data_IF_551202851221
#
_entry.id   IF_551202851221
#
_cell.length_a   1.000
_cell.length_b   1.000
_cell.length_c   1.000
_cell.angle_alpha   90.00
_cell.angle_beta   90.00
_cell.angle_gamma   90.00
#
_symmetry.space_group_name_H-M   'P 1'
#
loop_
_entity.id
_entity.type
_entity.pdbx_description
1 polymer ?
#
# COMPACT_ATOMS: atom_id res chain seq x y z
N UNK A 1 -17.03 -7.26 7.63
CA UNK A 1 -17.27 -7.11 6.28
C UNK A 1 -17.78 -6.09 5.98
N UNK A 2 -19.48 -5.81 6.12
CA UNK A 2 -20.19 -4.64 6.05
C UNK A 2 -19.65 -3.05 6.91
N UNK A 3 -19.26 -3.60 7.90
CA UNK A 3 -18.58 -2.35 8.49
C UNK A 3 -17.25 -1.49 7.66
N UNK A 4 -16.56 -2.29 7.06
CA UNK A 4 -15.27 -1.58 6.58
C UNK A 4 -16.24 -0.31 5.60
N UNK A 5 -17.12 -0.66 4.52
CA UNK A 5 -17.60 0.01 3.47
C UNK A 5 -18.39 0.61 3.81
N UNK A 6 -19.08 0.62 5.06
CA UNK A 6 -19.69 1.71 6.15
C UNK A 6 -19.01 2.52 6.92
N UNK A 7 -18.13 1.67 7.51
CA UNK A 7 -16.82 3.42 7.75
C UNK A 7 -16.57 3.91 7.44
N UNK A 8 -16.29 4.02 5.90
CA UNK A 8 -16.18 5.01 4.80
C UNK A 8 -17.48 6.06 4.72
N UNK A 9 -18.44 5.71 5.11
CA UNK A 9 -20.01 6.06 5.02
C UNK A 9 -20.35 6.56 6.37
N UNK A 10 -20.14 5.83 7.01
CA UNK A 10 -21.03 5.78 8.68
C UNK A 10 -20.96 7.17 9.13
N UNK A 11 -19.48 8.21 9.58
CA UNK A 11 -19.49 9.47 9.85
C UNK A 11 -20.59 10.17 9.20
N UNK A 12 -21.17 10.00 8.37
CA UNK A 12 -21.97 10.80 7.74
C UNK A 12 -23.79 10.55 8.13
N UNK A 13 -24.17 9.60 8.95
CA UNK A 13 -25.26 8.66 8.88
C UNK A 13 -25.65 8.83 10.44
N UNK A 14 -25.19 9.14 11.13
CA UNK A 14 -25.14 8.86 12.92
C UNK A 14 -25.87 10.18 13.29
N UNK A 15 -27.36 10.46 12.30
CA UNK A 15 -28.18 11.82 12.56
C UNK A 15 -29.12 11.72 12.07
N UNK A 16 -29.75 10.36 12.08
CA UNK A 16 -31.24 10.08 11.14
C UNK A 16 -31.62 8.49 11.96
N UNK A 17 -32.14 8.76 12.99
CA UNK A 17 -32.43 8.00 14.15
C UNK A 17 -32.80 6.13 13.73
N UNK A 18 -33.09 5.54 14.53
CA UNK A 18 -33.13 3.71 14.57
C UNK A 18 -34.71 3.44 14.05
N UNK A 19 -35.14 2.31 13.34
CA UNK A 19 -35.91 1.39 13.51
C UNK A 19 -35.46 0.42 12.70
N UNK A 20 -35.55 -0.58 13.37
CA UNK A 20 -35.18 -2.38 13.03
C UNK A 20 -36.58 -3.08 12.13
N UNK A 21 -36.26 -3.46 10.90
CA UNK A 21 -36.68 -4.61 10.71
C UNK A 21 -36.30 -5.04 8.73
N UNK A 22 -35.88 -6.10 9.03
CA UNK A 22 -35.53 -6.76 8.05
C UNK A 22 -36.17 -6.20 6.29
N UNK A 23 -35.38 -6.11 5.26
CA UNK A 23 -36.11 -5.32 4.06
C UNK A 23 -35.26 -4.15 3.51
N UNK A 24 -34.58 -4.64 2.80
CA UNK A 24 -33.76 -3.56 1.78
C UNK A 24 -34.77 -2.43 1.56
N UNK A 25 -34.53 -1.21 2.28
CA UNK A 25 -34.83 -0.41 2.21
C UNK A 25 -34.20 0.55 0.86
N UNK A 26 -34.65 1.08 -0.11
CA UNK A 26 -33.89 2.01 -0.93
C UNK A 26 -34.65 3.17 -0.49
N UNK A 27 -33.52 3.93 0.02
CA UNK A 27 -33.94 5.36 -0.10
C UNK A 27 -33.87 6.42 -0.94
N UNK A 28 -35.27 7.23 -1.49
CA UNK A 28 -35.23 7.97 -2.34
C UNK A 28 -34.93 9.38 -1.68
N UNK A 29 -33.80 9.96 -2.08
CA UNK A 29 -32.87 10.92 -1.51
C UNK A 29 -33.78 12.20 -2.07
N UNK A 30 -34.71 13.43 -1.62
CA UNK A 30 -34.98 14.28 -2.39
C UNK A 30 -34.02 15.83 -2.19
N UNK A 31 -33.98 15.94 -3.32
CA UNK A 31 -32.76 17.55 -3.99
C UNK A 31 -32.19 17.85 -2.83
N UNK A 32 -32.57 18.41 -1.45
CA UNK A 32 -31.24 18.75 -0.64
C UNK A 32 -30.34 17.71 0.23
N UNK A 33 -31.41 16.47 0.48
CA UNK A 33 -30.71 15.20 0.82
C UNK A 33 -29.91 14.61 0.56
N UNK A 34 -30.27 14.44 -0.95
CA UNK A 34 -28.96 14.27 -1.86
C UNK A 34 -27.99 14.81 -1.78
N UNK A 35 -27.69 16.08 -2.26
CA UNK A 35 -27.08 17.25 -2.32
C UNK A 35 -25.90 16.97 -0.72
N UNK A 36 -26.57 17.17 0.27
CA UNK A 36 -25.50 16.80 1.51
C UNK A 36 -24.73 15.35 1.87
N UNK A 37 -26.06 14.16 0.79
CA UNK A 37 -25.09 13.42 0.90
C UNK A 37 -23.91 13.32 -0.42
N UNK A 38 -24.08 13.95 -1.41
CA UNK A 38 -22.89 13.70 -2.09
C UNK A 38 -21.92 14.69 -1.73
N UNK A 39 -22.40 15.28 -0.83
CA UNK A 39 -21.00 16.99 -0.46
C UNK A 39 -20.82 15.57 0.80
N UNK A 40 -21.29 14.71 1.56
CA UNK A 40 -20.89 13.78 1.98
C UNK A 40 -19.67 12.53 1.51
N UNK A 41 -19.97 12.02 0.43
CA UNK A 41 -18.88 11.13 -0.28
C UNK A 41 -17.95 11.78 -1.02
N UNK A 42 -17.91 13.31 -1.64
CA UNK A 42 -17.00 13.99 -2.12
C UNK A 42 -16.18 14.57 -0.44
N UNK A 43 -16.62 15.03 0.35
CA UNK A 43 -15.79 15.07 1.35
C UNK A 43 -14.91 13.65 1.86
N UNK A 44 -16.11 12.75 1.67
CA UNK A 44 -15.42 11.17 2.16
C UNK A 44 -14.17 10.83 0.98
N UNK A 45 -14.27 11.50 -0.08
CA UNK A 45 -13.52 11.00 -1.17
C UNK A 45 -12.30 12.28 -1.51
N UNK A 46 -12.47 13.26 -0.95
CA UNK A 46 -11.51 14.57 -1.11
C UNK A 46 -11.19 14.54 0.86
N UNK A 47 -11.81 13.78 1.90
CA UNK A 47 -11.34 13.14 2.99
C UNK A 47 -10.69 12.28 2.43
N UNK A 48 -10.85 11.05 1.90
CA UNK A 48 -9.81 9.84 1.61
C UNK A 48 -8.44 9.80 1.00
N UNK A 49 -8.48 11.57 0.05
CA UNK A 49 -7.17 11.70 -0.70
C UNK A 49 -6.75 12.57 0.47
N UNK A 50 -7.49 13.99 0.99
CA UNK A 50 -6.98 14.27 2.15
C UNK A 50 -6.51 14.13 3.68
N UNK A 51 -7.54 12.94 4.23
CA UNK A 51 -6.87 11.76 4.88
C UNK A 51 -5.55 10.95 4.56
N UNK A 52 -5.09 11.32 3.54
CA UNK A 52 -3.67 10.73 3.02
C UNK A 52 -2.71 11.51 3.56
N UNK A 53 -3.27 12.59 3.52
CA UNK A 53 -2.28 13.97 3.75
C UNK A 53 -1.71 14.55 5.39
N UNK A 54 -3.31 14.88 5.59
CA UNK A 54 -4.07 16.07 7.50
C UNK A 54 -3.75 14.63 8.13
N UNK A 55 -4.15 13.54 8.56
CA UNK A 55 -3.68 12.64 9.15
C UNK A 55 -2.57 11.45 9.63
N UNK A 56 -1.56 11.61 8.49
CA UNK A 56 -0.50 10.90 9.32
C UNK A 56 -0.27 11.28 10.54
N UNK A 57 -0.38 10.47 11.52
CA UNK A 57 0.08 10.30 12.40
C UNK A 57 1.16 8.99 11.80
N UNK A 58 2.76 9.69 11.97
CA UNK A 58 4.01 8.35 11.39
C UNK A 58 3.25 6.94 11.59
N UNK A 59 2.81 6.20 10.90
CA UNK A 59 2.35 5.20 10.40
C UNK A 59 3.19 4.64 11.84
N UNK A 60 3.04 4.02 12.71
CA UNK A 60 3.31 3.00 14.00
C UNK A 60 3.86 2.32 13.88
N UNK A 61 3.33 1.27 12.62
CA UNK A 61 3.25 0.10 12.19
C UNK A 61 4.32 0.09 10.89
N UNK A 62 5.54 0.31 10.59
CA UNK A 62 6.52 0.36 9.84
C UNK A 62 7.68 -0.56 10.28
N UNK A 63 7.21 -2.12 9.82
CA UNK A 63 7.87 -3.53 10.40
C UNK A 63 8.65 -3.03 11.27
N UNK A 64 9.89 -4.28 10.93
CA UNK A 64 11.37 -4.54 11.91
C UNK A 64 12.01 -3.16 11.23
N UNK A 65 12.18 -2.03 11.45
CA UNK A 65 12.85 -1.30 10.27
C UNK A 65 14.53 -1.72 10.92
N UNK A 66 15.74 -1.75 10.30
CA UNK A 66 16.96 -1.70 10.64
C UNK A 66 17.01 -2.07 12.32
N UNK A 67 16.73 -2.98 12.79
CA UNK A 67 16.64 -3.29 14.11
C UNK A 67 16.53 -4.58 14.62
N UNK A 68 16.71 -5.22 15.65
CA UNK A 68 16.20 -6.54 15.64
C UNK A 68 15.45 -6.39 17.10
N UNK A 69 14.26 -6.69 17.22
CA UNK A 69 13.78 -6.44 18.89
C UNK A 69 13.27 -7.69 19.32
N UNK A 70 13.53 -7.47 20.47
CA UNK A 70 13.33 -9.08 21.64
C UNK A 70 11.86 -8.70 22.61
N UNK A 71 11.05 -10.10 22.03
CA UNK A 71 9.94 -10.09 23.18
C UNK A 71 9.31 -11.27 23.08
N UNK A 72 8.30 -11.44 23.75
CA UNK A 72 7.48 -12.54 23.78
C UNK A 72 6.59 -13.29 22.71
N UNK A 73 6.35 -11.94 22.25
CA UNK A 73 4.68 -11.66 21.22
C UNK A 73 4.91 -10.54 20.59
N UNK A 74 5.67 -10.55 19.83
CA UNK A 74 6.12 -10.11 18.47
C UNK A 74 4.91 -10.46 17.11
N UNK A 75 4.46 -9.26 17.01
CA UNK A 75 3.53 -9.25 15.31
C UNK A 75 4.59 -9.77 14.40
N UNK A 76 3.79 -10.71 13.38
CA UNK A 76 4.40 -10.99 12.32
C UNK A 76 4.61 -10.02 11.32
N UNK A 77 5.34 -9.59 10.57
CA UNK A 77 5.87 -9.24 9.40
C UNK A 77 5.39 -9.57 8.13
N UNK A 78 4.77 -8.75 7.55
CA UNK A 78 4.85 -9.01 6.02
C UNK A 78 5.56 -8.08 5.15
N UNK A 79 6.40 -8.79 3.95
CA UNK A 79 7.78 -8.12 2.84
C UNK A 79 6.58 -8.44 1.59
N UNK A 80 6.57 -6.97 1.11
CA UNK A 80 6.18 -6.85 -0.33
C UNK A 80 7.34 -6.60 -1.08
N UNK A 81 7.35 -6.84 -2.39
CA UNK A 81 8.52 -6.26 -3.04
C UNK A 81 9.71 -6.85 -2.84
N UNK A 82 11.25 -5.81 -2.80
CA UNK A 82 12.48 -5.95 -2.54
C UNK A 82 12.37 -4.99 -1.37
N UNK A 83 13.12 -5.11 -0.23
CA UNK A 83 13.17 -4.30 0.63
C UNK A 83 14.20 -4.55 2.08
N UNK A 84 15.14 -3.57 3.16
CA UNK A 84 15.87 -3.86 3.77
C UNK A 84 14.80 -3.54 5.18
N UNK A 85 15.27 -4.90 6.18
CA UNK A 85 14.27 -5.02 7.48
C UNK A 85 14.94 -5.30 8.26
N UNK A 86 14.89 -5.85 9.42
CA UNK A 86 15.55 -5.99 10.48
C UNK A 86 14.37 -7.00 10.71
N UNK A 87 14.54 -7.81 12.27
CA UNK A 87 13.66 -8.82 12.56
C UNK A 87 13.50 -9.06 14.00
N UNK A 88 13.14 -10.00 14.12
CA UNK A 88 12.24 -10.70 15.90
C UNK A 88 12.81 -11.53 16.13
N UNK A 89 13.59 -11.09 17.33
CA UNK A 89 14.67 -12.14 17.87
C UNK A 89 13.57 -13.01 18.65
N UNK A 90 13.21 -14.45 18.03
CA UNK A 90 12.60 -15.42 19.31
C UNK A 90 13.00 -16.71 20.11
N UNK A 91 14.11 -16.66 19.66
CA UNK A 91 14.97 -17.49 20.09
C UNK A 91 17.05 -17.03 20.78
N UNK A 92 17.07 -17.42 21.57
CA UNK A 92 18.58 -17.15 21.76
C UNK A 92 18.88 -18.26 22.73
N UNK A 93 19.96 -18.78 22.98
CA UNK A 93 20.92 -19.75 23.81
C UNK A 93 22.53 -19.61 23.85
N UNK A 94 22.67 -19.79 24.48
CA UNK A 94 24.38 -19.88 24.53
C UNK A 94 24.60 -21.83 24.06
N UNK A 95 25.28 -21.91 23.63
CA UNK A 95 25.83 -23.22 23.20
C UNK A 95 26.39 -24.21 24.30
N UNK A 96 25.54 -25.35 24.64
CA UNK A 96 25.62 -26.34 26.05
C UNK A 96 27.30 -26.79 26.11
N UNK A 97 27.52 -27.34 24.56
CA UNK A 97 28.21 -27.99 24.58
C UNK A 97 30.16 -27.36 23.92
N UNK A 98 29.80 -25.64 23.85
CA UNK A 98 31.00 -24.76 23.92
C UNK A 98 30.28 -23.40 24.11
N UNK A 99 30.58 -22.96 25.12
CA UNK A 99 30.11 -21.41 25.71
C UNK A 99 30.71 -20.80 25.24
N UNK A 100 31.19 -20.60 23.99
CA UNK A 100 32.27 -19.74 23.22
C UNK A 100 31.33 -19.26 22.70
N UNK A 101 30.31 -19.93 21.90
CA UNK A 101 29.07 -19.49 21.19
C UNK A 101 27.63 -19.30 21.63
N UNK A 102 27.25 -18.36 20.87
CA UNK A 102 25.82 -17.33 21.60
C UNK A 102 25.11 -17.84 19.83
N UNK A 103 23.97 -17.91 19.76
CA UNK A 103 23.25 -18.66 18.82
C UNK A 103 21.47 -17.52 18.92
N UNK A 104 21.61 -16.66 18.01
CA UNK A 104 20.16 -16.01 17.68
C UNK A 104 19.27 -16.68 16.83
N UNK A 105 17.82 -16.90 16.84
CA UNK A 105 17.27 -17.06 15.59
C UNK A 105 16.55 -15.66 15.64
N UNK A 106 16.65 -15.39 14.56
CA UNK A 106 15.90 -13.53 13.56
C UNK A 106 14.66 -14.36 12.70
N UNK A 107 13.59 -14.21 13.01
CA UNK A 107 12.53 -13.57 12.10
C UNK A 107 12.42 -12.37 11.21
N UNK A 108 12.32 -12.76 9.87
CA UNK A 108 12.17 -11.51 9.46
C UNK A 108 10.27 -11.35 8.77
N UNK A 109 10.28 -12.70 8.26
CA UNK A 109 8.69 -12.37 7.56
C UNK A 109 7.71 -13.80 8.30
N UNK A 110 6.59 -13.43 8.64
CA UNK A 110 5.44 -13.99 8.94
C UNK A 110 5.37 -15.31 7.79
N UNK A 111 5.80 -15.12 6.89
CA UNK A 111 5.19 -16.29 4.99
C UNK A 111 6.59 -16.21 4.75
N UNK A 112 6.57 -17.50 3.47
CA UNK A 112 7.86 -18.01 2.80
C UNK A 112 8.00 -16.63 1.80
N UNK A 113 9.28 -16.19 1.50
CA UNK A 113 9.99 -15.16 1.16
C UNK A 113 10.39 -15.96 -0.52
N UNK A 114 10.86 -14.86 -1.30
CA UNK A 114 11.32 -15.58 -2.62
C UNK A 114 13.02 -15.34 -2.32
N UNK A 115 13.67 -14.49 -1.81
CA UNK A 115 15.12 -14.81 -1.56
C UNK A 115 15.85 -13.67 -1.09
N UNK A 116 16.88 -14.13 -0.21
CA UNK A 116 17.48 -12.63 0.32
C UNK A 116 18.81 -11.97 -0.64
N UNK A 117 18.64 -10.82 -0.39
CA UNK A 117 19.42 -10.48 -1.68
C UNK A 117 20.98 -9.92 -0.66
N UNK A 118 20.76 -9.40 0.43
CA UNK A 118 22.21 -8.85 1.10
C UNK A 118 21.80 -9.49 2.53
N UNK A 119 22.62 -9.12 3.50
CA UNK A 119 23.19 -9.56 4.81
C UNK A 119 23.52 -8.38 5.06
N UNK A 120 22.94 -7.51 6.21
CA UNK A 120 23.86 -6.49 6.83
C UNK A 120 24.18 -6.68 8.52
N UNK A 121 25.58 -6.41 9.33
CA UNK A 121 25.90 -6.91 10.19
C UNK A 121 26.27 -5.35 10.56
N UNK A 122 25.53 -4.91 11.84
CA UNK A 122 25.77 -2.70 12.24
C UNK A 122 25.97 -2.18 10.65
N UNK A 123 24.49 -2.62 10.16
CA UNK A 123 24.89 -1.31 9.01
C UNK A 123 25.55 -1.82 7.42
N UNK A 124 26.53 -2.68 7.85
CA UNK A 124 27.28 -3.12 6.52
C UNK A 124 27.43 -3.98 6.18
N UNK A 125 27.42 -4.52 4.86
CA UNK A 125 26.88 -5.16 3.91
C UNK A 125 27.70 -6.46 4.21
N UNK A 126 27.77 -7.37 4.03
CA UNK A 126 28.70 -8.24 4.43
C UNK A 126 28.24 -9.97 3.69
N UNK A 127 29.53 -10.45 3.22
CA UNK A 127 29.58 -11.78 2.15
C UNK A 127 29.94 -12.85 2.98
N UNK A 128 28.94 -14.15 2.27
CA UNK A 128 29.02 -15.02 3.09
C UNK A 128 29.38 -15.92 2.07
N UNK A 129 30.12 -17.33 2.74
CA UNK A 129 30.51 -17.93 2.01
C UNK A 129 29.61 -19.07 2.22
N UNK A 130 29.81 -20.57 1.31
CA UNK A 130 29.01 -21.49 1.11
C UNK A 130 28.39 -22.66 2.23
N UNK A 131 29.43 -22.28 3.26
CA UNK A 131 29.29 -22.46 4.99
C UNK A 131 28.41 -22.45 5.79
N UNK A 132 27.74 -20.44 5.55
CA UNK A 132 27.33 -19.62 6.11
C UNK A 132 28.63 -18.88 6.74
N UNK A 133 29.63 -18.52 6.78
CA UNK A 133 30.66 -17.93 7.38
C UNK A 133 30.46 -17.13 7.14
N UNK A 134 30.44 -15.29 7.46
CA UNK A 134 30.53 -14.26 7.30
C UNK A 134 32.31 -14.10 6.78
N UNK A 135 32.96 -13.33 5.58
CA UNK A 135 33.68 -13.51 5.20
C UNK A 135 34.65 -11.98 4.83
N UNK A 136 33.44 -10.97 5.08
CA UNK A 136 33.73 -10.00 5.02
C UNK A 136 33.34 -8.75 6.50
N UNK A 137 33.98 -7.60 6.32
CA UNK A 137 33.80 -6.75 7.21
C UNK A 137 34.74 -7.14 8.59
N UNK A 138 34.22 -6.01 9.68
CA UNK A 138 34.69 -6.35 11.16
C UNK A 138 34.87 -7.50 11.68
N UNK A 139 33.45 -8.05 11.24
CA UNK A 139 32.90 -9.57 11.83
C UNK A 139 33.57 -10.59 11.01
N UNK A 140 34.48 -10.60 9.96
CA UNK A 140 34.95 -11.88 9.25
C UNK A 140 35.69 -13.08 10.03
N UNK A 141 35.11 -14.13 9.85
CA UNK A 141 34.99 -15.49 10.48
C UNK A 141 34.10 -15.20 12.16
N UNK A 142 33.69 -14.46 12.36
CA UNK A 142 33.73 -14.28 14.05
C UNK A 142 31.40 -14.61 14.20
N UNK A 143 30.77 -15.01 12.80
CA UNK A 143 29.96 -14.76 12.83
C UNK A 143 29.61 -15.79 11.77
N UNK A 144 28.41 -17.08 11.86
CA UNK A 144 28.00 -18.17 10.82
C UNK A 144 26.71 -17.70 10.90
N UNK A 145 25.90 -17.47 9.59
CA UNK A 145 24.67 -17.02 9.18
C UNK A 145 24.23 -18.33 8.14
N UNK A 146 23.05 -18.86 9.28
CA UNK A 146 22.35 -20.06 8.67
C UNK A 146 20.60 -18.94 8.20
N UNK A 147 20.28 -19.35 6.77
CA UNK A 147 19.47 -18.67 5.63
C UNK A 147 17.91 -19.58 5.96
N UNK A 148 16.83 -19.54 6.54
CA UNK A 148 15.44 -19.87 5.91
C UNK A 148 14.64 -19.47 5.26
N UNK A 149 13.90 -19.72 4.66
CA UNK A 149 12.81 -19.22 3.26
C UNK A 149 11.56 -19.06 3.71
N UNK A 150 11.01 -19.92 5.51
CA UNK A 150 9.98 -20.24 5.57
C UNK A 150 9.05 -20.86 4.52
N UNK A 151 9.62 -22.27 4.12
CA UNK A 151 9.15 -22.91 2.95
C UNK A 151 8.15 -24.25 3.83
N UNK A 152 7.38 -24.48 3.59
CA UNK A 152 6.35 -25.47 4.65
C UNK A 152 7.13 -26.93 4.19
N UNK A 153 8.43 -27.26 3.25
CA UNK A 153 9.10 -28.07 4.23
C UNK A 153 10.35 -28.05 4.68
N UNK A 154 10.62 -26.58 5.09
CA UNK A 154 11.76 -26.46 5.91
C UNK A 154 12.11 -27.70 7.30
N UNK A 155 13.22 -27.64 7.34
CA UNK A 155 13.57 -28.68 8.56
C UNK A 155 14.33 -27.56 9.61
N UNK A 156 14.43 -28.12 11.17
CA UNK A 156 14.67 -27.82 12.07
C UNK A 156 16.61 -27.59 11.55
N UNK A 157 17.01 -26.44 12.25
CA UNK A 157 18.53 -26.06 12.20
C UNK A 157 19.76 -26.95 13.45
N UNK A 158 20.27 -27.34 12.29
CA UNK A 158 21.09 -28.67 12.82
C UNK A 158 22.07 -28.22 13.62
N UNK A 159 22.77 -26.93 14.02
CA UNK A 159 23.46 -27.07 14.70
C UNK A 159 22.93 -26.65 16.15
N UNK A 160 21.59 -25.81 16.17
CA UNK A 160 20.78 -25.64 17.32
C UNK A 160 20.20 -26.96 18.07
N UNK A 161 20.25 -28.35 16.74
CA UNK A 161 19.93 -29.33 17.61
C UNK A 161 20.77 -30.02 18.48
N UNK A 162 21.96 -29.82 18.70
CA UNK A 162 23.41 -29.62 19.34
C UNK A 162 23.28 -29.12 20.05
N UNK A 163 23.60 -27.67 20.33
CA UNK A 163 23.78 -26.70 20.85
C UNK A 163 22.70 -26.44 22.01
N UNK A 164 21.42 -27.12 21.78
CA UNK A 164 20.38 -26.77 22.42
C UNK A 164 19.41 -27.58 23.32
N UNK A 165 19.71 -28.68 24.16
CA UNK A 165 18.16 -29.65 24.17
C UNK A 165 16.87 -29.09 24.21
N UNK A 166 16.81 -27.82 24.65
CA UNK A 166 15.44 -27.25 24.06
C UNK A 166 14.83 -27.11 22.83
N UNK A 167 16.06 -27.32 21.78
CA UNK A 167 15.18 -27.04 20.42
C UNK A 167 15.88 -28.84 19.79
N UNK A 168 14.38 -29.06 19.35
CA UNK A 168 14.22 -30.47 18.74
C UNK A 168 13.85 -30.18 17.31
N UNK A 169 13.73 -31.32 16.56
CA UNK A 169 13.41 -31.61 15.07
C UNK A 169 12.20 -30.88 14.70
N UNK A 170 10.92 -30.81 15.84
CA UNK A 170 9.71 -30.36 15.71
C UNK A 170 9.61 -28.65 15.63
N UNK A 171 10.90 -28.15 15.94
CA UNK A 171 11.37 -26.43 15.58
C UNK A 171 11.87 -25.99 14.20
N UNK A 172 10.54 -26.10 13.54
CA UNK A 172 11.11 -26.07 11.93
C UNK A 172 10.42 -24.98 11.86
N UNK A 173 9.81 -24.21 12.48
CA UNK A 173 9.40 -22.60 11.62
C UNK A 173 9.04 -22.67 10.49
N UNK A 174 8.29 -23.50 10.06
CA UNK A 174 7.57 -23.50 8.87
C UNK A 174 6.58 -22.01 8.62
N UNK A 175 6.38 -21.72 7.44
CA UNK A 175 5.81 -20.17 7.16
C UNK A 175 6.63 -19.15 7.56
N UNK A 176 7.91 -19.25 8.30
CA UNK A 176 8.69 -18.10 8.97
C UNK A 176 9.84 -18.14 8.14
N UNK A 177 10.43 -17.16 7.48
CA UNK A 177 11.00 -16.59 7.14
C UNK A 177 12.70 -16.07 8.42
N UNK A 178 13.40 -16.96 8.61
CA UNK A 178 14.38 -15.96 9.56
C UNK A 178 15.65 -16.81 9.42
N UNK A 179 16.68 -16.00 9.75
CA UNK A 179 17.99 -16.79 10.05
C UNK A 179 18.45 -17.43 11.57
N UNK A 180 19.64 -18.04 11.41
CA UNK A 180 20.70 -18.88 12.36
C UNK A 180 21.55 -18.06 12.89
N UNK A 181 21.72 -16.76 13.64
CA UNK A 181 23.23 -16.31 13.23
C UNK A 181 23.62 -17.00 14.67
N UNK A 182 25.19 -17.14 14.93
CA UNK A 182 26.11 -18.12 15.50
C UNK A 182 26.98 -17.12 15.50
N UNK A 183 27.14 -16.65 16.89
CA UNK A 183 28.82 -15.49 17.42
C UNK A 183 29.53 -16.21 17.75
N UNK A 184 30.93 -15.57 17.74
CA UNK A 184 31.93 -16.83 18.38
C UNK A 184 32.19 -15.60 19.51
N UNK A 185 32.35 -15.85 20.81
CA UNK A 185 32.88 -15.30 21.64
C UNK A 185 32.53 -13.71 22.01
N UNK A 186 31.78 -13.47 23.18
CA UNK A 186 31.70 -12.61 23.74
C UNK A 186 32.69 -11.51 23.71
N UNK A 187 33.39 -11.59 24.02
CA UNK A 187 35.02 -10.62 23.62
C UNK A 187 35.26 -10.17 22.46
N UNK A 188 34.82 -10.36 21.27
CA UNK A 188 34.46 -10.28 19.92
C UNK A 188 33.35 -8.98 19.74
N UNK A 189 32.93 -8.92 20.40
CA UNK A 189 31.60 -7.68 20.37
C UNK A 189 31.39 -6.92 21.77
N UNK A 190 32.45 -6.39 21.95
CA UNK A 190 32.83 -5.30 23.13
C UNK A 190 31.36 -4.10 23.40
N UNK A 191 30.71 -4.13 22.15
CA UNK A 191 29.94 -3.15 22.00
C UNK A 191 28.54 -3.79 22.11
N UNK A 192 28.57 -5.23 22.73
CA UNK A 192 27.07 -5.97 22.47
C UNK A 192 26.80 -7.22 21.20
N UNK A 193 25.95 -7.51 21.08
CA UNK A 193 26.13 -8.57 20.01
C UNK A 193 25.36 -7.66 18.53
N UNK A 194 25.85 -7.70 17.33
CA UNK A 194 25.57 -7.02 16.28
C UNK A 194 24.25 -6.81 16.61
N UNK A 195 23.30 -5.71 15.88
CA UNK A 195 21.95 -6.08 14.69
C UNK A 195 22.46 -6.53 13.59
N UNK A 196 21.51 -7.73 13.27
CA UNK A 196 21.57 -8.01 11.98
C UNK A 196 20.15 -7.90 10.83
N UNK A 197 20.23 -7.17 9.97
CA UNK A 197 19.14 -6.50 8.82
C UNK A 197 19.48 -7.23 7.49
N UNK A 198 18.62 -8.07 6.69
CA UNK A 198 18.45 -8.19 5.75
C UNK A 198 17.79 -7.48 4.70
N UNK A 199 18.25 -7.36 3.21
CA UNK A 199 17.53 -7.30 2.41
C UNK A 199 16.81 -8.48 1.70
N UNK A 200 15.37 -8.52 1.53
CA UNK A 200 14.70 -9.32 1.25
C UNK A 200 13.53 -9.06 0.09
N UNK A 201 13.42 -10.17 -0.98
CA UNK A 201 12.40 -10.49 -2.05
C UNK A 201 11.73 -11.14 -1.42
N UNK A 202 10.18 -10.25 -1.08
CA UNK A 202 9.63 -10.77 0.17
C UNK A 202 8.37 -11.47 -0.57
N UNK A 203 6.96 -11.90 -0.45
CA UNK A 203 5.89 -12.91 -0.91
C UNK A 203 6.06 -12.71 -2.31
N UNK A 204 5.84 -14.36 -3.07
CA UNK A 204 5.74 -14.93 -4.27
C UNK A 204 3.63 -14.10 -4.46
N UNK A 205 3.29 -13.17 -5.38
CA UNK A 205 2.26 -12.68 -5.67
C UNK A 205 1.72 -13.16 -7.07
N UNK A 206 0.22 -13.93 -7.17
CA UNK A 206 -0.04 -14.64 -8.17
C UNK A 206 -0.45 -13.47 -9.53
N UNK A 207 0.24 -13.85 -11.04
CA UNK A 207 -0.21 -12.95 -11.79
C UNK A 207 -1.01 -13.55 -12.40
N UNK A 208 -2.20 -12.66 -12.61
CA UNK A 208 -3.74 -13.22 -13.30
C UNK A 208 -3.41 -13.09 -14.86
N UNK A 209 -2.18 -12.28 -15.40
CA UNK A 209 -1.72 -12.26 -16.84
C UNK A 209 -0.96 -13.31 -17.32
N UNK A 210 -0.60 -13.94 -16.98
CA UNK A 210 0.66 -14.87 -17.06
C UNK A 210 0.21 -16.70 -16.06
N UNK A 211 -0.94 -16.45 -15.17
CA UNK A 211 -1.44 -17.78 -14.21
C UNK A 211 -0.08 -18.25 -13.66
N UNK A 212 0.61 -17.19 -13.16
CA UNK A 212 2.17 -17.80 -12.26
C UNK A 212 1.95 -17.29 -11.37
N UNK A 213 2.73 -18.03 -10.34
CA UNK A 213 2.95 -17.34 -8.31
C UNK A 213 4.24 -16.98 -8.93
N UNK A 214 5.43 -15.78 -8.98
CA UNK A 214 5.92 -15.16 -8.95
C UNK A 214 6.71 -14.23 -7.85
N UNK A 215 8.09 -14.31 -7.64
CA UNK A 215 7.97 -12.99 -6.94
C UNK A 215 7.52 -11.46 -7.74
N UNK A 216 7.11 -10.43 -7.05
CA UNK A 216 6.91 -8.94 -7.98
C UNK A 216 6.62 -8.04 -7.42
N UNK A 217 7.23 -7.13 -7.87
CA UNK A 217 7.27 -5.45 -7.33
C UNK A 217 5.88 -5.09 -7.80
N UNK A 218 4.99 -5.39 -9.00
CA UNK A 218 4.11 -4.60 -8.89
C UNK A 218 2.85 -4.23 -8.06
N UNK A 219 2.51 -3.04 -7.76
CA UNK A 219 1.64 -2.59 -6.98
C UNK A 219 0.49 -3.21 -7.14
N UNK A 220 -0.35 -3.44 -8.19
CA UNK A 220 -1.45 -3.99 -8.33
C UNK A 220 -1.70 -5.33 -8.10
N UNK A 221 -0.88 -6.65 -8.48
CA UNK A 221 -0.74 -7.64 -8.28
C UNK A 221 -0.50 -7.70 -6.48
N UNK A 222 0.42 -6.90 -5.88
CA UNK A 222 0.60 -6.89 -4.18
C UNK A 222 -0.75 -6.63 -3.65
N UNK A 223 -1.52 -5.58 -4.26
CA UNK A 223 -2.68 -5.31 -3.47
C UNK A 223 -3.88 -6.41 -4.07
N UNK A 224 -3.85 -6.82 -4.89
CA UNK A 224 -4.54 -8.13 -5.10
C UNK A 224 -4.37 -9.67 -3.74
N UNK A 225 -3.13 -9.66 -4.04
CA UNK A 225 -2.71 -11.15 -3.29
C UNK A 225 -2.77 -10.24 -1.70
N UNK A 226 -2.97 -9.02 -1.21
CA UNK A 226 -3.54 -8.89 0.23
C UNK A 226 -5.01 -9.01 0.21
N UNK A 227 -5.75 -8.59 -0.69
CA UNK A 227 -6.89 -8.72 -0.94
C UNK A 227 -7.58 -9.98 -0.40
N UNK A 228 -6.61 -11.12 -0.85
CA UNK A 228 -7.27 -12.84 -1.43
C UNK A 228 -6.58 -13.75 0.27
N UNK A 229 -5.51 -12.83 0.84
CA UNK A 229 -4.88 -13.30 1.78
C UNK A 229 -5.34 -13.53 3.51
N UNK A 230 -5.29 -14.71 3.85
CA UNK A 230 -6.10 -15.22 5.27
C UNK A 230 -5.49 -13.93 6.39
N UNK A 231 -4.81 -12.98 5.86
CA UNK A 231 -4.34 -12.01 7.23
C UNK A 231 -4.33 -10.87 6.48
N UNK A 232 -5.27 -9.83 5.24
CA UNK A 232 -5.43 -9.41 4.96
C UNK A 232 -7.41 -9.36 4.76
N UNK A 233 -8.01 -9.04 3.49
CA UNK A 233 -9.52 -9.16 3.93
C UNK A 233 -10.16 -10.85 3.45
N UNK A 234 -9.37 -11.88 2.99
CA UNK A 234 -9.96 -13.14 3.09
C UNK A 234 -10.91 -13.23 1.90
N UNK A 235 -10.90 -12.18 0.44
CA UNK A 235 -11.61 -12.13 -0.22
C UNK A 235 -11.32 -13.47 -1.52
N UNK A 236 -12.90 -13.75 -1.85
CA UNK A 236 -12.91 -14.95 -2.51
C UNK A 236 -12.51 -14.05 -4.02
N UNK A 237 -11.74 -14.71 -5.05
CA UNK A 237 -11.68 -14.27 -6.25
C UNK A 237 -12.46 -14.12 -7.56
N UNK A 238 -13.76 -14.43 -7.16
CA UNK A 238 -14.94 -13.93 -7.85
C UNK A 238 -15.43 -13.03 -6.98
N UNK A 239 -14.45 -11.99 -5.92
CA UNK A 239 -15.36 -10.86 -5.79
C UNK A 239 -14.53 -9.91 -6.32
N UNK A 240 -13.10 -10.20 -6.99
CA UNK A 240 -12.13 -9.28 -7.65
C UNK A 240 -12.04 -8.90 -9.09
N UNK A 241 -12.71 -7.83 -9.48
CA UNK A 241 -12.35 -7.49 -10.81
C UNK A 241 -10.99 -7.90 -11.92
N UNK A 242 -10.67 -9.29 -11.81
CA UNK A 242 -10.05 -9.29 -12.88
C UNK A 242 -9.55 -8.91 -13.59
N UNK A 243 -10.11 -7.91 -14.64
CA UNK A 243 -9.84 -7.20 -15.70
C UNK A 243 -9.20 -5.92 -15.50
N UNK A 244 -9.71 -4.70 -14.44
CA UNK A 244 -9.32 -3.67 -13.92
C UNK A 244 -7.82 -3.64 -13.22
N UNK A 245 -7.67 -5.36 -11.80
CA UNK A 245 -6.25 -5.65 -11.98
C UNK A 245 -5.54 -5.84 -12.70
N UNK A 246 -5.56 -6.53 -13.87
CA UNK A 246 -4.53 -6.83 -14.93
C UNK A 246 -4.71 -4.93 -15.88
N UNK A 247 -5.66 -4.62 -15.61
CA UNK A 247 -5.36 -3.09 -16.76
C UNK A 247 -4.33 -2.22 -15.65
N UNK A 248 -4.49 -2.24 -14.35
CA UNK A 248 -3.86 -1.37 -13.41
C UNK A 248 -2.11 -2.15 -13.33
N UNK A 249 -2.33 -3.46 -13.67
CA UNK A 249 -0.90 -3.96 -13.19
C UNK A 249 0.12 -3.89 -14.51
N UNK A 250 -0.54 -3.53 -16.03
CA UNK A 250 -0.23 -3.19 -17.16
C UNK A 250 0.18 -1.48 -16.56
N UNK A 251 -0.69 -0.81 -16.52
CA UNK A 251 0.45 0.56 -16.20
C UNK A 251 1.06 0.97 -14.86
N UNK A 252 1.02 -0.29 -14.21
CA UNK A 252 2.66 -0.48 -13.50
C UNK A 252 3.49 -0.43 -13.94
N UNK A 253 3.66 -1.60 -14.37
CA UNK A 253 4.74 -1.96 -16.14
C UNK A 253 5.27 -1.53 -16.76
N UNK A 254 4.37 -0.39 -17.27
CA UNK A 254 4.75 0.54 -17.85
C UNK A 254 5.86 1.07 -17.70
N UNK A 255 6.77 1.59 -19.46
CA UNK A 255 7.81 2.01 -19.04
C UNK A 255 7.83 3.78 -18.94
N UNK A 256 8.23 4.66 -17.88
CA UNK A 256 8.59 5.74 -17.56
C UNK A 256 10.09 5.84 -18.11
N UNK A 257 10.35 6.71 -18.47
CA UNK A 257 12.10 7.24 -18.85
C UNK A 257 12.97 5.74 -18.43
N UNK A 258 12.63 4.67 -19.16
CA UNK A 258 12.99 3.74 -19.24
C UNK A 258 12.69 2.22 -17.78
N UNK A 259 12.42 3.04 -16.67
CA UNK A 259 11.44 2.06 -15.66
C UNK A 259 10.18 2.22 -15.76
N UNK A 260 10.12 0.81 -14.35
CA UNK A 260 8.37 0.62 -14.32
C UNK A 260 8.14 1.76 -13.94
N UNK A 261 6.53 2.78 -14.41
CA UNK A 261 6.00 3.70 -13.83
C UNK A 261 5.38 3.65 -12.31
N UNK A 262 5.24 2.35 -11.61
CA UNK A 262 4.98 1.81 -10.43
C UNK A 262 5.72 0.53 -9.73
N UNK A 263 6.35 1.12 -8.87
CA UNK A 263 6.76 -0.19 -7.85
C UNK A 263 6.41 -0.09 -6.34
N UNK A 264 6.48 -1.59 -5.85
CA UNK A 264 5.95 -1.41 -4.11
C UNK A 264 6.72 -2.34 -3.31
N UNK A 265 7.30 -1.45 -2.60
CA UNK A 265 8.57 -2.13 -2.50
C UNK A 265 8.21 -1.89 0.00
N UNK A 266 8.22 -2.81 0.89
CA UNK A 266 8.15 -2.38 1.45
C UNK A 266 7.30 -3.40 2.52
N UNK A 267 7.29 -2.86 3.87
CA UNK A 267 6.48 -4.30 5.07
C UNK A 267 5.97 -3.41 5.93
N UNK A 268 5.00 -4.14 6.29
CA UNK A 268 4.08 -3.78 7.66
C UNK A 268 4.20 -4.94 8.68
N UNK A 269 3.35 -4.55 9.59
CA UNK A 269 3.13 -5.82 10.87
C UNK A 269 1.47 -6.05 10.56
N UNK A 270 1.09 -6.97 11.11
CA UNK A 270 -0.32 -7.76 11.01
C UNK A 270 -0.67 -7.33 12.49
N UNK A 271 -0.53 -5.91 13.12
CA UNK A 271 -1.24 -5.57 13.93
C UNK A 271 -1.56 -3.93 13.37
N UNK A 272 -1.28 -3.79 12.22
CA UNK A 272 -1.60 -2.61 11.75
C UNK A 272 -3.27 -2.78 10.86
N UNK A 273 -3.82 -1.54 10.80
CA UNK A 273 -5.13 -1.79 10.17
C UNK A 273 -5.11 -2.39 9.21
N UNK A 274 -6.20 -3.06 8.42
CA UNK A 274 -6.47 -3.64 7.07
C UNK A 274 -6.41 -2.11 6.02
N UNK A 275 -7.52 -1.32 6.65
CA UNK A 275 -7.34 -0.26 6.23
C UNK A 275 -6.03 0.70 5.81
N UNK A 276 -5.14 0.71 7.10
CA UNK A 276 -4.10 1.41 6.24
C UNK A 276 -3.23 0.84 5.48
N UNK A 277 -3.37 -0.51 5.80
CA UNK A 277 -2.27 -1.01 4.67
C UNK A 277 -2.45 -1.34 3.31
N UNK A 278 -3.41 -1.26 3.06
CA UNK A 278 -4.43 -0.99 1.70
C UNK A 278 -4.48 0.61 1.54
N UNK A 279 -3.97 1.71 2.29
CA UNK A 279 -3.67 2.98 1.45
C UNK A 279 -2.24 2.64 1.72
N UNK A 280 -2.07 2.51 2.29
CA UNK A 280 0.09 2.63 2.18
C UNK A 280 0.05 1.89 1.41
N UNK A 281 -0.22 0.77 0.66
CA UNK A 281 -0.32 -0.36 -1.04
C UNK A 281 -0.66 0.93 -1.67
N UNK A 282 -1.67 1.27 -1.58
CA UNK A 282 -2.59 2.09 -3.05
C UNK A 282 -1.59 3.24 -2.93
N UNK A 283 -0.70 4.09 -2.40
CA UNK A 283 -0.77 5.39 -2.29
C UNK A 283 1.37 4.74 -3.13
N UNK A 284 1.62 3.75 -3.11
CA UNK A 284 3.05 3.39 -4.13
C UNK A 284 2.61 3.40 -5.49
N UNK A 285 1.17 3.80 -6.15
CA UNK A 285 0.91 4.04 -7.49
C UNK A 285 -0.08 4.98 -7.79
N UNK A 286 -0.34 5.70 -6.78
CA UNK A 286 -1.10 7.03 -6.58
C UNK A 286 -2.87 6.81 -6.78
N UNK A 287 -3.08 4.96 -6.61
CA UNK A 287 -4.13 4.54 -7.20
C UNK A 287 -5.53 5.09 -6.17
N UNK A 288 -6.54 4.57 -6.83
CA UNK A 288 -7.63 4.18 -6.16
C UNK A 288 -8.67 3.15 -6.13
N UNK A 289 -9.32 2.69 -5.22
CA UNK A 289 -9.96 1.37 -4.88
C UNK A 289 -11.13 1.40 -4.59
N UNK A 290 -11.83 0.56 -4.50
CA UNK A 290 -13.57 0.83 -4.65
C UNK A 290 -13.93 -0.54 -4.68
N UNK A 291 -15.11 -0.81 -4.03
CA UNK A 291 -16.24 -1.93 -4.09
C UNK A 291 -17.46 -1.17 -4.75
N UNK A 292 -18.01 -2.35 -5.53
CA UNK A 292 -19.08 -2.04 -6.62
C UNK A 292 -19.83 -3.24 -6.27
N UNK A 293 -21.10 -3.62 -6.13
CA UNK A 293 -21.72 -4.38 -6.18
C UNK A 293 -21.39 -5.81 -5.61
N UNK A 294 -20.51 -5.96 -4.50
CA UNK A 294 -19.46 -6.78 -3.57
C UNK A 294 -18.11 -6.58 -4.52
N UNK A 295 -18.03 -6.71 -5.94
CA UNK A 295 -16.67 -6.66 -6.74
C UNK A 295 -15.44 -5.46 -6.54
N UNK A 296 -14.72 -6.01 -5.70
CA UNK A 296 -13.58 -4.96 -5.31
C UNK A 296 -12.28 -4.55 -6.91
N UNK A 297 -12.62 -3.42 -7.14
CA UNK A 297 -11.86 -2.80 -8.04
C UNK A 297 -10.63 -2.07 -8.04
N UNK A 298 -9.63 -1.99 -8.94
CA UNK A 298 -8.52 -0.42 -8.88
C UNK A 298 -8.11 0.07 -9.81
N UNK A 299 -8.06 1.02 -10.07
CA UNK A 299 -7.01 2.14 -10.68
C UNK A 299 -5.60 2.47 -10.04
N UNK A 300 -4.58 2.23 -10.80
CA UNK A 300 -3.37 2.73 -11.34
C UNK A 300 -3.72 4.09 -11.40
N UNK A 301 -3.00 5.24 -11.25
CA UNK A 301 -2.65 6.89 -11.21
C UNK A 301 -2.13 7.03 -13.04
N UNK A 302 -2.82 6.55 -14.06
CA UNK A 302 -2.25 7.06 -15.31
C UNK A 302 -2.92 8.30 -15.82
N UNK A 303 -2.99 8.25 -17.37
CA UNK A 303 -3.98 9.34 -18.42
C UNK A 303 -4.16 8.50 -19.24
N UNK A 304 -5.93 8.52 -19.10
CA UNK A 304 -7.01 7.61 -20.13
C UNK A 304 -7.30 8.54 -20.94
N UNK A 305 -7.55 7.83 -22.13
CA UNK A 305 -8.89 8.14 -22.86
C UNK A 305 -10.23 8.64 -22.69
N UNK A 306 -11.00 9.58 -22.47
CA UNK A 306 -12.57 8.82 -22.39
C UNK A 306 -13.24 8.14 -23.04
N UNK A 307 -13.92 7.17 -22.29
CA UNK A 307 -14.96 5.62 -22.81
C UNK A 307 -16.01 6.11 -23.84
N UNK A 308 -16.21 7.01 -22.63
CA UNK A 308 -18.05 8.20 -23.35
C UNK A 308 -17.97 9.85 -23.83
N UNK A 309 -18.50 9.95 -24.82
CA UNK A 309 -18.94 11.39 -24.79
C UNK A 309 -20.65 11.84 -24.14
N UNK A 310 -20.63 12.49 -23.32
CA UNK A 310 -22.14 12.83 -22.68
C UNK A 310 -22.68 14.29 -23.34
N UNK A 311 -23.71 14.23 -23.78
CA UNK A 311 -23.98 15.29 -24.22
C UNK A 311 -25.33 15.90 -23.23
N UNK A 312 -26.17 17.23 -23.83
CA UNK A 312 -26.96 17.76 -23.17
C UNK A 312 -28.34 16.52 -23.39
N UNK A 313 -28.29 15.79 -24.72
CA UNK A 313 -28.89 15.10 -24.88
C UNK A 313 -29.34 13.74 -23.79
N UNK A 314 -28.37 13.29 -22.92
CA UNK A 314 -28.06 12.27 -22.18
C UNK A 314 -28.79 12.89 -20.76
N UNK A 315 -28.72 13.98 -20.74
CA UNK A 315 -28.95 14.23 -19.34
C UNK A 315 -30.33 14.54 -19.17
N UNK A 316 -30.67 14.05 -17.84
CA UNK A 316 -31.97 13.62 -17.37
C UNK A 316 -32.74 14.66 -16.11
N UNK A 317 -33.02 15.65 -16.45
CA UNK A 317 -33.23 16.77 -15.12
C UNK A 317 -32.49 17.71 -15.05
N UNK A 318 -32.26 18.31 -13.61
CA UNK A 318 -30.91 19.20 -13.23
C UNK A 318 -30.01 19.08 -13.01
N UNK A 319 -28.68 19.71 -13.63
CA UNK A 319 -27.18 19.25 -13.02
C UNK A 319 -27.11 20.25 -11.90
N UNK A 320 -26.23 19.97 -10.72
CA UNK A 320 -25.50 20.51 -10.01
C UNK A 320 -24.50 20.57 -10.43
N UNK A 321 -23.72 21.88 -9.98
CA UNK A 321 -22.24 21.83 -10.48
C UNK A 321 -21.39 22.65 -9.73
N UNK A 322 -20.62 22.08 -8.76
CA UNK A 322 -19.97 22.75 -7.85
C UNK A 322 -18.23 23.39 -8.53
N UNK A 323 -17.35 24.37 -8.96
CA UNK A 323 -16.33 24.81 -9.09
C UNK A 323 -15.22 25.15 -8.33
N UNK A 324 -15.71 24.68 -7.15
CA UNK A 324 -14.51 25.03 -6.05
C UNK A 324 -14.58 24.79 -4.87
N UNK A 325 -13.35 23.80 -4.64
CA UNK A 325 -13.54 23.09 -3.26
C UNK A 325 -13.15 24.47 -2.27
N UNK A 326 -13.21 23.98 -0.77
CA UNK A 326 -12.72 24.48 0.23
C UNK A 326 -11.44 25.36 0.33
N UNK A 327 -11.06 26.31 0.82
CA UNK A 327 -9.56 26.77 0.56
C UNK A 327 -8.58 26.36 1.81
N UNK A 328 -9.40 25.26 2.28
CA UNK A 328 -8.58 24.45 3.29
C UNK A 328 -7.93 23.71 3.28
N UNK A 329 -8.93 22.99 1.85
CA UNK A 329 -8.49 21.90 1.71
C UNK A 329 -8.13 21.63 0.21
N UNK A 330 -7.63 22.72 -0.74
CA UNK A 330 -6.78 23.11 -1.82
C UNK A 330 -5.22 23.36 -1.33
N UNK A 331 -3.99 22.71 -2.12
CA UNK A 331 -2.69 23.07 -1.89
C UNK A 331 -1.83 23.51 -3.45
N UNK A 332 -1.20 24.00 -3.08
CA UNK A 332 -0.08 24.69 -4.52
C UNK A 332 1.46 23.40 -4.15
N UNK A 333 1.85 23.05 -2.98
CA UNK A 333 3.14 22.08 -2.77
C UNK A 333 2.71 21.20 -1.96
N UNK A 334 3.64 20.37 -2.49
CA UNK A 334 3.31 18.72 -2.29
C UNK A 334 4.62 18.42 -1.43
N UNK A 335 4.55 18.01 0.06
CA UNK A 335 5.84 17.53 0.40
C UNK A 335 6.03 16.32 1.18
N UNK A 336 7.10 15.29 1.57
CA UNK A 336 6.93 14.25 1.89
C UNK A 336 8.28 13.41 2.38
N UNK A 337 7.57 12.03 2.60
CA UNK A 337 8.70 11.11 2.65
C UNK A 337 8.24 10.15 1.78
N UNK A 338 9.82 9.60 0.97
CA UNK A 338 9.77 8.41 0.99
C UNK A 338 10.85 7.29 1.37
N UNK A 339 10.61 6.13 0.70
CA UNK A 339 11.43 5.19 1.62
C UNK A 339 12.85 5.28 0.66
N UNK A 340 13.82 5.87 1.08
CA UNK A 340 15.49 6.19 0.75
C UNK A 340 16.19 5.23 0.30
N UNK A 341 16.41 4.10 -0.77
CA UNK A 341 17.79 3.16 -0.86
C UNK A 341 18.79 3.88 -0.36
N UNK A 342 19.42 5.39 -0.49
CA UNK A 342 20.79 5.99 0.05
C UNK A 342 20.42 6.45 1.39
N UNK A 343 19.15 5.93 2.15
CA UNK A 343 19.11 6.36 3.96
C UNK A 343 19.08 5.26 4.33
N UNK A 344 19.68 3.54 3.85
CA UNK A 344 19.53 2.09 4.23
C UNK A 344 17.64 2.00 4.38
N UNK A 345 17.17 2.69 3.12
CA UNK A 345 15.79 1.79 3.42
C UNK A 345 14.90 2.83 4.19
N UNK A 346 15.28 3.85 4.83
CA UNK A 346 15.29 4.71 6.29
C UNK A 346 13.99 5.99 5.35
N UNK A 347 13.47 6.32 5.90
CA UNK A 347 12.32 7.62 5.67
C UNK A 347 13.13 9.02 4.96
N UNK A 348 13.34 9.08 3.75
CA UNK A 348 13.67 10.18 3.54
C UNK A 348 13.25 11.27 2.80
N UNK A 349 13.20 12.76 2.50
CA UNK A 349 12.43 13.85 1.94
C UNK A 349 12.81 13.59 0.65
N UNK A 350 11.49 13.93 0.05
CA UNK A 350 11.61 13.82 -1.79
C UNK A 350 11.75 15.38 -1.29
N UNK A 351 12.26 15.85 -2.71
CA UNK A 351 12.37 17.13 -3.49
C UNK A 351 10.76 17.65 -3.18
N UNK A 352 10.64 18.71 -3.13
CA UNK A 352 8.98 19.76 -3.16
C UNK A 352 8.82 19.56 -4.06
N UNK A 353 7.25 19.67 -4.75
CA UNK A 353 6.58 19.15 -5.78
C UNK A 353 5.91 20.70 -5.82
N UNK A 354 5.94 21.59 -6.60
CA UNK A 354 5.45 23.02 -6.70
C UNK A 354 4.55 23.32 -8.13
N UNK A 355 3.65 24.45 -8.51
CA UNK A 355 3.48 24.70 -9.52
C UNK A 355 3.30 26.17 -9.76
N UNK A 356 4.38 26.71 -10.43
CA UNK A 356 4.01 28.67 -10.35
C UNK A 356 2.82 29.14 -10.84
N UNK A 357 1.95 28.78 -11.67
CA UNK A 357 0.85 28.36 -12.20
C UNK A 357 0.03 28.39 -11.00
N UNK A 358 -0.45 27.58 -10.27
CA UNK A 358 -0.99 27.62 -9.17
C UNK A 358 -0.60 28.54 -8.00
N UNK A 359 0.64 28.23 -7.79
CA UNK A 359 1.03 29.73 -6.55
C UNK A 359 0.60 31.32 -7.24
N UNK A 360 0.69 31.05 -8.25
CA UNK A 360 0.01 33.06 -8.86
C UNK A 360 -1.48 32.66 -8.99
N UNK A 361 -1.98 31.73 -8.97
CA UNK A 361 -3.58 31.49 -9.14
C UNK A 361 -3.89 31.99 -7.68
N UNK A 362 -2.95 31.39 -6.44
CA UNK A 362 -3.37 31.90 -5.17
C UNK A 362 -2.51 32.49 -4.46
N UNK A 363 -2.58 33.96 -5.07
CA UNK A 363 -1.88 35.22 -4.84
C UNK A 363 -0.67 35.03 -3.92
N UNK A 364 0.33 34.27 -4.41
CA UNK A 364 1.44 33.63 -3.94
C UNK A 364 1.48 33.22 -2.69
N UNK A 365 0.66 32.88 -1.79
CA UNK A 365 0.55 31.99 -0.89
C UNK A 365 0.34 30.65 -1.23
N UNK A 366 2.07 29.75 0.16
CA UNK A 366 2.35 28.47 -0.35
C UNK A 366 0.77 27.76 0.80
N UNK A 367 0.04 27.25 -0.22
CA UNK A 367 -0.57 26.14 0.27
C UNK A 367 0.13 24.77 0.76
N UNK A 368 0.76 23.91 1.73
CA UNK A 368 1.45 22.65 1.73
C UNK A 368 0.35 21.82 2.22
N UNK A 369 0.77 20.86 1.29
CA UNK A 369 0.15 19.00 1.47
C UNK A 369 1.29 18.19 1.92
N UNK A 370 1.10 17.39 2.89
CA UNK A 370 2.37 16.62 2.82
C UNK A 370 2.21 14.81 2.51
N UNK A 371 2.80 14.29 1.94
CA UNK A 371 2.23 12.61 1.53
C UNK A 371 3.47 12.06 1.59
N UNK A 372 3.15 10.67 2.22
CA UNK A 372 4.21 9.84 2.75
C UNK A 372 4.33 8.86 2.30
N UNK A 373 5.37 8.44 1.53
CA UNK A 373 5.28 7.27 0.30
C UNK A 373 6.26 6.10 1.01
N UNK A 374 5.12 5.08 1.93
CA UNK A 374 6.05 3.81 2.76
C UNK A 374 6.89 3.06 1.78
N UNK A 375 6.11 3.03 0.50
CA UNK A 375 6.10 1.33 0.26
C UNK A 375 7.21 2.09 -1.33
N UNK A 376 7.04 2.77 -1.33
CA UNK A 376 8.09 3.73 -2.48
C UNK A 376 9.48 3.82 -2.18
N UNK A 377 10.24 3.57 -3.05
CA UNK A 377 11.80 3.10 -2.38
C UNK A 377 12.28 4.51 -3.94
N UNK A 378 12.33 5.00 -4.43
CA UNK A 378 12.70 5.78 -5.92
C UNK A 378 12.06 6.97 -5.84
N UNK A 379 12.82 7.96 -5.77
CA UNK A 379 12.95 9.69 -5.51
C UNK A 379 11.87 10.23 -6.63
N UNK A 380 11.94 9.91 -8.03
CA UNK A 380 11.92 10.24 -9.54
C UNK A 380 10.10 9.67 -9.07
N UNK A 381 9.89 8.47 -8.59
CA UNK A 381 8.71 7.99 -8.76
C UNK A 381 7.77 8.87 -7.76
N UNK A 382 8.32 8.71 -6.40
CA UNK A 382 7.63 9.11 -5.48
C UNK A 382 7.45 10.83 -6.09
N UNK A 383 8.17 12.05 -6.74
CA UNK A 383 7.84 13.20 -7.21
C UNK A 383 6.42 13.15 -8.13
N UNK A 384 6.52 11.99 -8.94
CA UNK A 384 5.98 11.27 -10.41
C UNK A 384 4.20 11.31 -9.45
N UNK A 385 4.14 10.91 -8.53
CA UNK A 385 3.02 10.33 -7.88
C UNK A 385 2.44 11.67 -6.83
N UNK A 386 3.32 12.76 -6.57
CA UNK A 386 3.11 13.81 -5.83
C UNK A 386 2.77 14.97 -6.53
N UNK A 387 3.40 15.20 -7.99
CA UNK A 387 2.94 15.69 -8.96
C UNK A 387 1.38 15.58 -9.45
N UNK A 388 1.18 14.09 -9.33
CA UNK A 388 -0.31 13.53 -10.07
C UNK A 388 -1.45 14.14 -9.12
N UNK A 389 -0.58 13.87 -7.70
CA UNK A 389 -1.65 14.34 -6.53
C UNK A 389 -1.99 15.69 -6.31
N UNK A 390 -0.88 16.33 -6.99
CA UNK A 390 -0.98 18.31 -6.90
C UNK A 390 -1.72 18.12 -7.67
N UNK A 391 -2.28 17.78 -9.29
CA UNK A 391 -3.19 17.78 -10.59
C UNK A 391 -4.55 17.63 -10.21
N UNK A 392 -4.00 16.41 -9.33
CA UNK A 392 -5.78 15.71 -8.98
C UNK A 392 -6.66 16.86 -7.43
N UNK A 393 -5.89 17.43 -7.05
CA UNK A 393 -6.38 18.71 -5.86
C UNK A 393 -7.32 19.64 -6.78
N UNK A 394 -6.13 20.16 -7.93
CA UNK A 394 -6.76 21.23 -8.60
C UNK A 394 -7.51 21.18 -9.86
N UNK A 395 -8.38 19.93 -10.10
CA UNK A 395 -9.31 19.76 -10.80
C UNK A 395 -10.60 19.71 -9.86
N UNK A 396 -11.16 21.29 -9.40
CA UNK A 396 -12.18 21.63 -8.45
C UNK A 396 -13.59 21.56 -9.04
N UNK A 397 -13.57 21.21 -10.57
CA UNK A 397 -15.24 21.46 -11.02
C UNK A 397 -15.60 19.84 -11.02
N UNK A 398 -16.64 19.93 -10.08
CA UNK A 398 -17.84 18.58 -10.02
C UNK A 398 -18.95 19.22 -10.24
N UNK A 399 -19.49 18.21 -11.30
CA UNK A 399 -20.73 17.57 -12.14
C UNK A 399 -21.84 16.84 -11.61
N UNK A 400 -22.65 17.13 -10.76
CA UNK A 400 -23.89 15.96 -10.52
C UNK A 400 -25.11 16.14 -10.95
N UNK A 401 -25.58 14.74 -11.53
CA UNK A 401 -27.05 15.35 -12.20
C UNK A 401 -27.42 13.96 -12.73
N UNK A 402 -28.55 13.43 -13.27
CA UNK A 402 -28.68 12.51 -13.97
C UNK A 402 -29.01 11.49 -15.26
N UNK A 403 -28.36 10.75 -15.98
CA UNK A 403 -28.06 11.01 -16.94
C UNK A 403 -28.89 9.41 -17.74
N UNK A 404 -29.32 9.68 -19.02
CA UNK A 404 -29.82 8.24 -19.89
C UNK A 404 -28.87 7.21 -19.93
N UNK A 405 -29.38 6.01 -20.44
CA UNK A 405 -28.92 4.67 -20.32
C UNK A 405 -27.88 4.45 -21.18
N UNK A 406 -27.35 5.62 -22.00
CA UNK A 406 -25.87 5.53 -22.24
C UNK A 406 -24.84 5.56 -21.14
N UNK A 407 -25.53 5.97 -20.24
CA UNK A 407 -24.24 6.66 -19.06
C UNK A 407 -24.46 5.05 -17.86
N UNK A 408 -24.52 4.02 -18.30
CA UNK A 408 -24.93 2.51 -17.75
C UNK A 408 -23.91 2.22 -18.09
N UNK A 409 -23.24 1.75 -18.81
CA UNK A 409 -21.63 1.09 -19.13
C UNK A 409 -20.78 1.95 -18.54
N UNK A 410 -20.78 3.19 -17.81
CA UNK A 410 -19.98 3.78 -16.93
C UNK A 410 -19.71 2.85 -16.00
N UNK A 411 -18.62 2.93 -15.27
CA UNK A 411 -18.18 2.44 -14.02
C UNK A 411 -16.95 3.64 -13.61
N UNK A 412 -16.96 3.68 -12.22
CA UNK A 412 -16.36 4.74 -11.41
C UNK A 412 -14.85 4.31 -11.17
N UNK A 413 -14.01 5.62 -12.17
CA UNK A 413 -12.61 5.86 -12.51
C UNK A 413 -12.53 5.88 -13.80
N UNK A 414 -14.23 5.76 -14.62
CA UNK A 414 -14.24 5.97 -16.24
C UNK A 414 -13.72 7.36 -16.61
N UNK A 415 -13.13 7.98 -17.19
CA UNK A 415 -12.97 9.21 -18.28
C UNK A 415 -13.93 9.29 -19.03
N UNK A 416 -14.93 10.52 -18.86
CA UNK A 416 -15.86 11.17 -20.00
C UNK A 416 -15.39 12.47 -20.68
N UNK A 417 -16.35 12.51 -21.73
CA UNK A 417 -16.24 13.81 -21.97
C UNK A 417 -17.77 14.71 -21.49
N UNK A 418 -17.77 15.96 -21.33
CA UNK A 418 -19.24 16.23 -21.40
C UNK A 418 -19.28 17.90 -22.31
N UNK A 419 -20.24 17.44 -23.11
CA UNK A 419 -20.25 19.09 -24.01
C UNK A 419 -21.49 19.74 -23.93
N UNK A 420 -21.70 20.45 -23.23
CA UNK A 420 -22.63 21.36 -23.12
C UNK A 420 -22.40 23.02 -23.25
N UNK A 421 -23.28 23.18 -24.23
CA UNK A 421 -23.68 25.13 -24.56
C UNK A 421 -24.07 26.05 -23.83
N UNK A 422 -24.71 25.44 -23.04
CA UNK A 422 -25.23 26.55 -21.76
C UNK A 422 -23.96 26.03 -20.58
N UNK A 423 -23.53 25.12 -20.43
CA UNK A 423 -21.86 25.67 -19.44
C UNK A 423 -20.68 25.84 -19.71
N UNK A 424 -20.80 26.25 -20.95
CA UNK A 424 -19.50 26.75 -21.90
C UNK A 424 -18.63 25.32 -22.05
N UNK A 425 -18.63 24.16 -21.68
CA UNK A 425 -18.17 22.90 -21.77
C UNK A 425 -17.87 22.35 -23.57
N UNK A 426 -16.33 22.72 -23.83
CA UNK A 426 -16.86 21.90 -25.07
C UNK A 426 -15.77 20.42 -24.86
N UNK A 427 -15.97 19.16 -25.35
CA UNK A 427 -15.49 18.17 -24.82
C UNK A 427 -14.43 18.14 -23.48
N UNK A 428 -15.18 18.38 -22.48
CA UNK A 428 -14.64 19.13 -21.11
C UNK A 428 -13.88 17.46 -20.73
N UNK A 429 -13.11 16.99 -19.99
CA UNK A 429 -12.71 15.85 -19.36
C UNK A 429 -13.09 16.02 -17.82
N UNK A 430 -13.82 14.96 -17.88
CA UNK A 430 -14.52 14.21 -16.11
C UNK A 430 -13.69 13.04 -15.87
N UNK A 431 -13.68 12.95 -14.68
CA UNK A 431 -13.59 11.57 -14.29
C UNK A 431 -14.72 10.98 -13.17
N UNK A 432 -15.13 9.51 -13.36
CA UNK A 432 -16.29 9.65 -13.01
C UNK A 432 -16.29 9.01 -11.79
N UNK A 433 -16.55 9.72 -10.75
CA UNK A 433 -16.40 9.53 -9.28
C UNK A 433 -17.30 8.64 -8.41
N UNK A 434 -18.38 8.77 -9.08
CA UNK A 434 -19.73 8.31 -8.15
C UNK A 434 -20.72 8.06 -9.51
N UNK A 435 -21.47 6.81 -8.95
CA UNK A 435 -22.18 6.00 -10.05
C UNK A 435 -23.37 5.47 -9.24
N UNK A 436 -24.36 5.67 -9.19
CA UNK A 436 -25.63 4.92 -8.60
C UNK A 436 -27.00 4.90 -10.15
N UNK A 437 -27.31 3.63 -9.59
CA UNK A 437 -28.34 3.38 -10.53
C UNK A 437 -29.85 3.56 -9.91
N UNK A 438 -30.68 4.53 -10.55
CA UNK A 438 -31.88 5.03 -9.86
C UNK A 438 -33.17 4.79 -10.75
N UNK A 439 -34.22 3.71 -9.71
CA UNK A 439 -35.15 3.19 -10.83
C UNK A 439 -36.18 4.32 -11.42
N UNK A 440 -36.10 5.67 -11.11
CA UNK A 440 -36.87 6.35 -11.59
C UNK A 440 -36.12 6.92 -13.09
N UNK A 441 -35.01 6.93 -13.41
CA UNK A 441 -34.58 6.96 -14.76
C UNK A 441 -34.62 6.16 -15.84
N UNK A 442 -35.24 5.20 -15.22
CA UNK A 442 -35.85 4.50 -16.55
C UNK A 442 -36.77 3.90 -17.12
N UNK A 443 -37.69 5.13 -17.43
CA UNK A 443 -39.16 5.55 -17.23
C UNK A 443 -38.67 6.35 -18.65
#
# INVERSE_FOLDING_TARGET
MAEIALALGSTAISAAGAASTGGLTFFSLTGTQAFMAHFAVRAALGYALNALAANQKVPTSRGYQNVNQLGPALPHQIIYGETRVGGAIFYQVLDITDDRYLYRCIAFAGHEIDSYQAIYVNDEEVTIDANGNVTSGIHANQIKITKYLGTDDQLANEDLLVASPEWSSRHTAKGVAYIVARFYRASNFPNGVPTITARIRGKKVYDPRTSTTAWSDNPALIIRDYLTSDYGLEEIDANINSSKFIDAANACDDLYLGEKTYTCNGSFLLDSSPEDNIRNLLSSMGGTFWNFAGTWAILAAEERDPVLELTEDDMRGDLEIATRFSRRDNFNVVKGQYKGEASNDQPDDFKEVSSGIYLAEDNGIRAISELNLLFTDNEPMARRIARRYLRRNRRQITVSGSFGLRALDLTIGDNVTLTSEHLGFSQKLFEVVDWRMGMQDLQ
#
